data_IF_994415868817
#
_entry.id   IF_994415868817
#
_cell.length_a   1.000
_cell.length_b   1.000
_cell.length_c   1.000
_cell.angle_alpha   90.00
_cell.angle_beta   90.00
_cell.angle_gamma   90.00
#
_symmetry.space_group_name_H-M   'P 1'
#
loop_
_entity.id
_entity.type
_entity.pdbx_description
1 polymer ?
#
# COMPACT_ATOMS: atom_id res chain seq x y z
N UNK A 1 3.44 0.20 -7.37
CA UNK A 1 4.00 1.36 -6.87
C UNK A 1 2.91 2.36 -6.71
N UNK A 2 1.85 2.25 -5.18
CA UNK A 2 0.98 3.08 -4.85
C UNK A 2 1.19 2.88 -2.92
N UNK A 3 1.20 3.87 -3.24
CA UNK A 3 0.32 4.50 -1.30
C UNK A 3 -0.94 4.60 -0.76
N UNK A 4 -1.02 4.28 0.30
CA UNK A 4 -2.33 4.67 0.79
C UNK A 4 -2.16 5.52 2.23
N UNK A 5 -3.10 6.18 2.96
CA UNK A 5 -2.60 6.97 3.99
C UNK A 5 -3.05 5.95 5.31
N UNK A 6 -1.93 6.05 6.54
CA UNK A 6 -2.38 5.08 7.30
C UNK A 6 -3.70 5.37 7.56
N UNK A 7 -4.41 4.86 8.96
CA UNK A 7 -5.33 4.92 10.09
C UNK A 7 -4.96 5.76 11.18
N UNK A 8 -6.08 6.28 11.06
CA UNK A 8 -5.68 7.98 12.23
C UNK A 8 -7.12 7.65 13.31
N UNK A 9 -6.88 8.22 14.46
CA UNK A 9 -7.85 8.66 15.08
C UNK A 9 -8.72 9.76 14.82
N UNK A 10 -9.88 9.94 14.63
CA UNK A 10 -11.09 10.56 14.31
C UNK A 10 -11.40 11.33 16.13
N UNK A 11 -11.34 12.06 16.03
CA UNK A 11 -12.26 12.91 17.26
C UNK A 11 -13.99 12.59 17.63
N UNK A 12 -14.51 12.80 15.75
CA UNK A 12 -15.77 12.50 15.82
C UNK A 12 -16.09 12.89 14.59
N UNK A 13 -17.05 11.78 13.71
CA UNK A 13 -17.87 10.44 14.29
C UNK A 13 -16.54 9.75 14.35
N UNK A 14 -16.73 8.37 14.56
CA UNK A 14 -16.13 7.30 14.71
C UNK A 14 -15.19 7.11 13.04
N UNK A 15 -14.15 6.75 13.11
CA UNK A 15 -13.38 6.14 11.61
C UNK A 15 -14.43 5.91 10.45
N UNK A 16 -14.30 6.06 9.40
CA UNK A 16 -15.20 5.02 8.44
C UNK A 16 -14.22 5.49 6.74
N UNK A 17 -15.12 4.91 6.06
CA UNK A 17 -14.39 5.21 4.38
C UNK A 17 -15.17 6.73 3.70
N UNK A 18 -15.55 6.99 4.63
CA UNK A 18 -15.96 8.86 4.25
C UNK A 18 -15.31 9.60 5.17
N UNK A 19 -14.42 9.61 5.92
CA UNK A 19 -13.73 9.78 6.91
C UNK A 19 -12.51 11.22 5.70
N UNK A 20 -12.33 12.18 6.53
CA UNK A 20 -11.17 13.26 6.16
C UNK A 20 -10.32 13.47 7.25
N UNK A 21 -9.24 13.21 6.86
CA UNK A 21 -7.88 13.30 7.83
C UNK A 21 -7.97 15.34 8.25
N UNK A 22 -8.13 15.79 9.38
CA UNK A 22 -8.45 17.42 9.58
C UNK A 22 -7.80 17.23 10.98
N UNK A 23 -6.04 17.47 11.31
CA UNK A 23 -5.70 18.30 12.43
C UNK A 23 -6.14 19.42 13.01
N UNK A 24 -6.48 20.28 12.63
CA UNK A 24 -7.48 21.04 12.93
C UNK A 24 -9.13 21.42 13.58
N UNK A 25 -8.78 20.18 13.30
CA UNK A 25 -10.66 19.75 13.94
C UNK A 25 -10.19 18.57 15.22
N UNK A 26 -9.07 18.65 15.58
CA UNK A 26 -8.50 17.47 16.35
C UNK A 26 -8.35 15.43 16.51
N UNK A 27 -7.98 15.50 14.61
CA UNK A 27 -8.00 14.47 14.46
C UNK A 27 -6.13 14.25 14.72
N UNK A 28 -6.03 12.63 15.24
CA UNK A 28 -4.99 12.61 15.86
C UNK A 28 -4.18 11.24 15.01
N UNK A 29 -2.85 11.77 14.53
CA UNK A 29 -2.23 10.25 13.97
C UNK A 29 -1.01 10.44 14.79
N UNK A 30 -1.24 8.47 15.63
CA UNK A 30 -0.44 8.35 16.29
C UNK A 30 0.89 6.98 15.43
N UNK A 31 2.22 7.32 15.28
CA UNK A 31 2.71 6.27 14.05
C UNK A 31 3.02 4.95 15.02
N UNK A 32 2.82 3.88 13.83
CA UNK A 32 3.34 2.49 14.46
C UNK A 32 4.73 3.04 15.79
N UNK A 33 4.62 2.12 16.63
CA UNK A 33 5.94 1.69 16.97
C UNK A 33 6.28 0.60 16.99
N UNK A 34 7.77 -0.16 17.13
CA UNK A 34 8.11 -1.52 17.46
C UNK A 34 7.17 -2.33 17.50
N UNK A 35 6.01 -2.38 18.65
CA UNK A 35 5.71 -3.37 18.76
C UNK A 35 4.19 -2.92 18.92
N UNK A 36 3.75 -1.80 18.55
CA UNK A 36 2.34 -1.18 18.64
C UNK A 36 2.28 -0.23 17.52
N UNK A 37 0.84 -0.76 16.74
CA UNK A 37 0.29 -0.31 15.37
C UNK A 37 -0.05 1.51 15.56
N UNK A 38 0.17 2.03 17.14
CA UNK A 38 -0.35 3.00 17.43
C UNK A 38 -2.31 3.33 16.59
N UNK A 39 -2.46 4.47 16.11
CA UNK A 39 -3.58 4.44 15.51
C UNK A 39 -3.64 3.95 14.05
N UNK A 40 -2.74 3.89 13.51
CA UNK A 40 -2.76 2.80 12.19
C UNK A 40 -3.47 1.57 12.01
N UNK A 41 -3.15 0.97 10.81
CA UNK A 41 -3.38 -0.67 10.31
C UNK A 41 -2.94 -1.15 11.06
N UNK A 42 -3.31 -2.25 11.62
CA UNK A 42 -3.08 -3.30 12.43
C UNK A 42 -3.38 -4.51 11.57
N UNK A 43 -2.44 -5.20 12.23
CA UNK A 43 -3.02 -6.78 11.69
C UNK A 43 -3.80 -7.42 12.45
N UNK A 44 -4.01 -7.62 13.35
CA UNK A 44 -4.91 -8.31 14.71
C UNK A 44 -6.41 -7.85 13.92
N UNK A 45 -6.28 -6.71 13.89
CA UNK A 45 -7.93 -5.94 12.87
C UNK A 45 -8.08 -5.97 11.91
N UNK A 46 -6.96 -5.55 10.80
CA UNK A 46 -6.88 -5.16 9.44
C UNK A 46 -6.48 -6.99 8.11
N UNK A 47 -6.11 -7.57 9.32
CA UNK A 47 -5.82 -9.35 8.30
C UNK A 47 -7.11 -9.61 7.58
N UNK A 48 -6.91 -9.64 6.25
CA UNK A 48 -8.34 -10.25 5.59
C UNK A 48 -9.46 -9.34 5.30
N UNK A 49 -9.42 -8.18 5.74
CA UNK A 49 -10.47 -6.61 5.19
C UNK A 49 -10.43 -6.95 3.90
N UNK A 50 -12.05 -6.76 3.08
CA UNK A 50 -11.99 -6.30 2.13
C UNK A 50 -11.57 -5.16 2.14
N UNK A 51 -11.26 -4.22 1.06
CA UNK A 51 -10.97 -2.97 0.66
C UNK A 51 -11.25 -2.62 -0.88
N UNK A 52 -12.13 -1.21 -1.33
CA UNK A 52 -12.05 -0.82 -2.30
C UNK A 52 -11.02 0.47 -2.44
N UNK A 53 -9.80 0.61 -2.59
CA UNK A 53 -9.28 1.51 -2.62
C UNK A 53 -9.44 2.38 -4.15
N UNK A 54 -9.17 3.88 -3.71
CA UNK A 54 -9.54 4.56 -4.99
C UNK A 54 -8.26 5.45 -5.47
N UNK A 55 -8.65 6.29 -6.45
CA UNK A 55 -7.40 7.15 -6.96
C UNK A 55 -7.94 8.46 -5.76
N UNK A 56 -6.77 8.79 -5.43
CA UNK A 56 -6.07 10.03 -4.57
C UNK A 56 -6.02 11.04 -5.31
N UNK A 57 -6.44 12.53 -4.82
CA UNK A 57 -5.81 13.75 -5.02
C UNK A 57 -5.25 14.38 -4.20
N UNK A 58 -4.61 15.32 -5.15
CA UNK A 58 -3.62 15.84 -4.15
C UNK A 58 -3.97 17.65 -4.49
N UNK A 59 -3.95 18.33 -3.38
CA UNK A 59 -4.28 19.88 -3.22
C UNK A 59 -3.91 20.77 -2.30
N UNK A 60 -3.72 21.87 -2.65
CA UNK A 60 -2.89 22.68 -2.05
C UNK A 60 -3.97 23.87 -1.67
N UNK A 61 -4.29 23.75 -0.19
CA UNK A 61 -3.51 22.91 1.01
C UNK A 61 -4.22 21.73 0.90
N UNK A 62 -3.56 19.93 0.84
CA UNK A 62 -4.34 19.00 1.46
C UNK A 62 -5.57 18.92 1.87
N UNK A 63 -6.89 18.97 1.12
CA UNK A 63 -8.28 19.03 1.68
C UNK A 63 -8.69 18.21 1.61
N UNK A 64 -7.99 17.03 1.10
CA UNK A 64 -8.71 15.30 1.02
C UNK A 64 -7.83 14.62 1.07
N UNK A 65 -7.24 14.48 2.17
CA UNK A 65 -6.43 12.99 2.74
C UNK A 65 -7.79 11.76 3.69
N UNK A 66 -7.90 11.17 2.60
CA UNK A 66 -9.17 10.25 2.96
C UNK A 66 -8.57 8.80 2.86
N UNK A 67 -9.13 7.71 3.76
CA UNK A 67 -8.89 6.37 3.67
C UNK A 67 -9.53 5.79 2.00
N UNK A 68 -8.44 4.68 2.16
CA UNK A 68 -8.61 4.07 1.01
C UNK A 68 -8.43 4.93 -0.26
N UNK A 69 -7.31 6.06 -0.28
CA UNK A 69 -7.10 6.74 -1.24
C UNK A 69 -5.94 6.62 -1.51
N UNK A 70 -5.42 6.16 -2.47
CA UNK A 70 -4.12 5.21 -3.22
C UNK A 70 -3.49 6.60 -4.00
N UNK A 71 -2.03 7.20 -3.78
CA UNK A 71 -1.16 7.81 -4.67
C UNK A 71 -0.22 7.08 -4.80
N UNK A 72 -0.16 7.32 -6.69
CA UNK A 72 0.94 6.56 -7.18
C UNK A 72 2.43 7.25 -6.73
N UNK A 73 3.63 6.11 -6.55
CA UNK A 73 4.88 6.78 -5.91
C UNK A 73 5.82 5.98 -6.68
N UNK A 74 6.89 6.37 -6.52
CA UNK A 74 8.61 6.43 -6.90
C UNK A 74 8.59 5.42 -5.73
N UNK A 75 9.13 4.12 -6.71
CA UNK A 75 9.69 3.10 -5.96
C UNK A 75 11.34 3.98 -6.19
N UNK A 76 12.18 3.95 -5.30
CA UNK A 76 13.47 4.08 -5.88
C UNK A 76 14.28 2.87 -6.51
N UNK A 77 14.86 3.06 -7.25
CA UNK A 77 15.47 2.11 -8.31
C UNK A 77 15.03 1.72 -9.51
N UNK A 78 13.90 1.82 -9.42
CA UNK A 78 12.95 1.50 -10.57
C UNK A 78 13.23 2.80 -11.99
N UNK A 79 12.62 2.15 -12.72
CA UNK A 79 12.69 3.30 -14.43
C UNK A 79 11.19 4.42 -13.96
N UNK A 80 11.35 5.78 -14.06
CA UNK A 80 10.58 6.42 -14.02
C UNK A 80 10.19 7.28 -15.68
N UNK A 81 8.56 7.71 -15.75
CA UNK A 81 8.71 8.00 -17.33
C UNK A 81 6.82 7.68 -17.53
N UNK A 82 6.96 7.68 -19.02
CA UNK A 82 5.80 7.19 -20.19
C UNK A 82 5.62 5.58 -19.78
N UNK A 83 4.99 4.72 -19.34
CA UNK A 83 4.85 3.57 -19.64
C UNK A 83 5.68 2.85 -18.71
N UNK A 84 5.96 3.54 -17.41
CA UNK A 84 7.32 2.75 -16.08
C UNK A 84 6.45 2.58 -14.96
N UNK A 85 5.05 2.83 -14.45
CA UNK A 85 4.34 2.33 -13.48
C UNK A 85 3.70 1.19 -14.11
N UNK A 86 2.72 1.09 -15.11
CA UNK A 86 2.83 -0.07 -15.80
C UNK A 86 3.62 -1.11 -15.31
N UNK A 87 4.79 -0.77 -15.97
CA UNK A 87 6.11 -1.79 -16.11
C UNK A 87 6.75 -2.38 -14.67
N UNK A 88 6.33 -1.26 -13.31
CA UNK A 88 7.28 -0.87 -12.09
C UNK A 88 5.49 -1.92 -11.42
N UNK A 89 4.02 -2.19 -11.58
CA UNK A 89 3.25 -2.98 -11.18
C UNK A 89 3.24 -4.82 -11.49
N UNK A 90 3.84 -4.52 -13.36
CA UNK A 90 3.67 -6.13 -13.33
C UNK A 90 5.24 -6.80 -13.36
N UNK A 91 6.15 -5.94 -12.74
CA UNK A 91 7.85 -6.59 -12.22
C UNK A 91 8.07 -6.31 -10.77
N UNK A 92 8.94 -6.93 -10.07
CA UNK A 92 9.62 -6.90 -9.12
C UNK A 92 10.48 -5.67 -9.18
N UNK A 93 10.16 -4.64 -8.18
CA UNK A 93 11.30 -3.46 -8.31
C UNK A 93 12.78 -3.94 -6.92
N UNK A 94 13.76 -3.85 -7.58
CA UNK A 94 15.14 -4.11 -7.28
C UNK A 94 15.08 -3.23 -6.07
N UNK A 95 14.49 -2.32 -5.79
CA UNK A 95 14.52 -1.63 -4.49
C UNK A 95 14.45 -1.84 -3.31
N UNK A 96 14.93 -1.76 -2.39
CA UNK A 96 14.27 -1.99 -0.75
C UNK A 96 13.91 -0.20 -0.66
N UNK A 97 12.66 -0.54 0.26
CA UNK A 97 11.88 0.87 0.74
C UNK A 97 12.03 0.49 2.11
N UNK A 98 12.27 1.22 3.31
CA UNK A 98 12.59 0.90 4.73
C UNK A 98 11.01 1.65 5.33
N UNK A 99 10.84 1.53 6.60
CA UNK A 99 10.02 2.40 7.27
C UNK A 99 10.44 3.62 7.41
N UNK A 100 9.97 5.02 7.45
CA UNK A 100 10.58 6.03 7.80
C UNK A 100 11.15 6.50 6.51
N UNK A 101 11.24 5.69 5.12
CA UNK A 101 11.81 6.52 3.86
C UNK A 101 10.91 7.64 3.57
N UNK A 102 11.61 8.54 3.18
CA UNK A 102 10.26 9.42 2.27
C UNK A 102 10.41 9.01 0.79
N UNK A 103 8.93 8.73 0.27
CA UNK A 103 8.78 8.31 -1.39
C UNK A 103 8.55 9.70 -2.48
N UNK A 104 9.11 10.04 -3.42
CA UNK A 104 8.59 11.08 -3.91
C UNK A 104 6.84 10.26 -4.35
N UNK A 105 6.28 11.35 -4.87
CA UNK A 105 4.83 10.92 -5.50
C UNK A 105 5.40 11.12 -6.91
N UNK A 106 4.73 9.90 -7.77
CA UNK A 106 4.83 9.81 -9.17
C UNK A 106 5.06 11.49 -9.88
N UNK A 107 5.69 11.71 -10.48
CA UNK A 107 5.44 13.11 -11.10
C UNK A 107 4.14 13.06 -12.30
N UNK A 108 3.68 14.19 -12.78
CA UNK A 108 2.69 14.22 -13.98
C UNK A 108 1.55 14.03 -13.11
N UNK A 109 0.55 14.04 -14.02
CA UNK A 109 -0.59 13.77 -13.79
C UNK A 109 -1.48 12.15 -13.15
N UNK A 110 -2.06 12.78 -12.39
CA UNK A 110 -2.05 11.59 -11.13
C UNK A 110 -3.15 10.78 -11.69
N UNK A 111 -4.29 10.88 -12.56
CA UNK A 111 -5.01 10.22 -13.26
C UNK A 111 -4.42 9.36 -14.53
N UNK A 112 -3.89 10.01 -15.06
CA UNK A 112 -2.80 9.45 -16.03
C UNK A 112 -1.56 7.93 -15.53
N UNK A 113 -1.21 8.33 -14.28
CA UNK A 113 -0.49 7.65 -13.29
C UNK A 113 -1.28 6.34 -13.15
N UNK A 114 -2.20 6.46 -12.49
CA UNK A 114 -3.75 5.84 -11.88
C UNK A 114 -3.95 4.93 -13.18
N UNK A 115 -3.98 4.99 -14.38
CA UNK A 115 -4.63 4.55 -15.05
C UNK A 115 -3.50 3.25 -15.80
N UNK A 116 -2.21 3.83 -15.84
CA UNK A 116 -0.66 2.76 -16.01
C UNK A 116 -0.71 1.98 -14.90
N UNK A 117 -1.17 2.12 -13.88
CA UNK A 117 -1.14 1.23 -12.62
C UNK A 117 -2.26 0.26 -12.94
N UNK A 118 -3.38 0.83 -13.22
CA UNK A 118 -4.52 -0.76 -13.63
C UNK A 118 -4.35 -0.98 -15.44
N UNK A 119 -3.59 -0.80 -15.91
CA UNK A 119 -3.19 -1.54 -16.98
C UNK A 119 -2.10 -2.62 -16.39
N UNK A 120 -1.22 -2.66 -15.74
CA UNK A 120 -0.29 -3.50 -14.96
C UNK A 120 -1.41 -4.49 -13.88
N UNK A 121 -2.09 -4.18 -13.31
CA UNK A 121 -3.13 -4.63 -12.47
C UNK A 121 -3.56 -5.80 -13.35
N UNK A 122 -4.37 -5.09 -14.24
CA UNK A 122 -5.06 -5.81 -15.17
C UNK A 122 -4.31 -7.21 -16.19
N UNK A 123 -2.71 -7.01 -16.33
CA UNK A 123 -1.59 -8.18 -16.74
C UNK A 123 -1.65 -8.66 -15.77
N UNK A 124 -1.40 -8.66 -14.76
CA UNK A 124 -1.67 -9.49 -13.15
C UNK A 124 -2.98 -10.41 -13.28
N UNK A 125 -3.92 -9.74 -13.38
CA UNK A 125 -5.31 -10.56 -13.39
C UNK A 125 -5.79 -10.99 -14.24
N UNK A 126 -5.52 -11.01 -15.30
CA UNK A 126 -5.97 -11.49 -16.87
C UNK A 126 -5.11 -12.59 -17.35
N UNK A 127 -3.48 -11.92 -16.99
CA UNK A 127 -2.47 -13.25 -17.50
C UNK A 127 -1.59 -13.68 -16.89
N UNK A 128 -0.90 -13.18 -15.97
CA UNK A 128 -0.33 -13.97 -14.72
C UNK A 128 -1.11 -14.50 -14.07
N UNK A 129 -1.65 -14.32 -13.15
CA UNK A 129 -2.34 -15.24 -12.10
C UNK A 129 -4.01 -15.11 -12.11
N UNK A 130 -4.39 -15.78 -13.19
CA UNK A 130 -5.88 -15.38 -13.51
C UNK A 130 -6.37 -16.49 -12.73
N UNK A 131 -6.32 -16.97 -11.97
CA UNK A 131 -6.83 -18.52 -11.06
C UNK A 131 -7.02 -17.98 -9.97
N UNK A 132 -6.03 -17.12 -9.30
CA UNK A 132 -6.18 -16.55 -8.05
C UNK A 132 -7.52 -16.10 -7.70
N UNK A 133 -7.75 -16.22 -6.08
CA UNK A 133 -8.95 -16.04 -5.90
C UNK A 133 -8.52 -15.83 -4.06
N UNK A 134 -9.11 -14.61 -3.78
CA UNK A 134 -9.00 -14.78 -1.99
C UNK A 134 -10.51 -15.67 -1.40
N UNK A 135 -9.63 -16.83 -0.69
CA UNK A 135 -10.53 -17.55 0.31
C UNK A 135 -10.55 -16.94 2.07
N UNK A 136 -11.89 -16.35 2.37
CA UNK A 136 -12.08 -15.41 3.30
C UNK A 136 -12.47 -16.48 4.51
N UNK A 137 -12.02 -17.60 4.01
CA UNK A 137 -12.53 -18.35 5.28
C UNK A 137 -11.13 -19.15 6.05
N UNK A 138 -10.07 -19.29 5.11
CA UNK A 138 -8.56 -19.74 5.44
C UNK A 138 -7.61 -18.07 5.13
N UNK A 139 -8.46 -17.11 4.77
CA UNK A 139 -7.86 -15.56 4.73
C UNK A 139 -6.51 -15.73 4.24
N UNK A 140 -6.32 -16.57 2.93
CA UNK A 140 -5.09 -16.78 1.74
C UNK A 140 -5.79 -16.74 0.49
N UNK A 141 -4.86 -16.68 -0.83
CA UNK A 141 -4.87 -16.95 -2.04
C UNK A 141 -5.12 -18.36 -2.06
N UNK A 142 -6.33 -18.64 -2.49
CA UNK A 142 -6.07 -20.09 -3.52
C UNK A 142 -6.11 -20.23 -5.40
N UNK A 143 -6.08 -21.12 -5.38
CA UNK A 143 -5.49 -20.77 -7.39
C UNK A 143 -5.02 -20.40 -7.81
N UNK A 144 -3.89 -19.84 -6.99
CA UNK A 144 -2.71 -19.22 -7.77
C UNK A 144 -1.49 -20.00 -8.35
N UNK A 145 -1.24 -19.16 -9.30
CA UNK A 145 -0.08 -19.92 -9.97
C UNK A 145 1.33 -19.97 -9.14
N UNK A 146 1.38 -19.48 -7.83
CA UNK A 146 2.38 -19.92 -6.86
C UNK A 146 1.98 -20.50 -6.07
N UNK A 147 0.98 -21.42 -6.18
CA UNK A 147 0.71 -23.12 -4.93
C UNK A 147 1.03 -24.00 -6.07
N UNK A 148 1.68 -24.01 -7.32
CA UNK A 148 2.01 -25.02 -8.44
C UNK A 148 3.25 -25.68 -7.89
N UNK A 149 3.01 -26.81 -8.03
CA UNK A 149 4.40 -27.51 -7.67
C UNK A 149 5.61 -27.79 -8.70
N UNK A 150 4.93 -27.60 -10.10
CA UNK A 150 5.69 -27.11 -11.23
C UNK A 150 5.25 -26.23 -12.35
N UNK A 151 6.08 -25.39 -12.67
CA UNK A 151 5.56 -24.19 -13.65
C UNK A 151 5.17 -23.18 -12.71
N UNK A 152 5.62 -22.97 -11.44
CA UNK A 152 5.40 -21.86 -10.42
C UNK A 152 5.54 -20.74 -10.16
N UNK A 153 5.18 -19.69 -11.11
CA UNK A 153 5.20 -18.27 -11.46
C UNK A 153 5.99 -17.23 -10.77
N UNK A 154 5.88 -17.47 -8.69
CA UNK A 154 6.36 -16.96 -8.18
C UNK A 154 6.75 -17.64 -6.54
N UNK A 155 6.90 -17.17 -5.88
CA UNK A 155 6.99 -17.85 -4.09
C UNK A 155 5.66 -17.60 -3.97
N UNK A 156 4.95 -16.31 -4.00
CA UNK A 156 3.53 -16.13 -3.51
C UNK A 156 2.82 -15.57 -4.86
N UNK A 157 1.50 -15.32 -4.47
CA UNK A 157 0.61 -14.73 -5.71
C UNK A 157 1.24 -13.86 -6.38
N UNK A 158 1.44 -13.02 -7.11
CA UNK A 158 2.36 -11.94 -8.15
C UNK A 158 0.62 -10.86 -8.07
N UNK A 159 -0.39 -11.22 -7.62
CA UNK A 159 -1.28 -10.32 -7.63
C UNK A 159 -1.23 -9.65 -6.13
N UNK A 160 -0.41 -10.05 -5.13
CA UNK A 160 -0.31 -9.61 -3.76
C UNK A 160 0.78 -8.99 -3.69
N UNK A 161 0.42 -7.41 -3.87
CA UNK A 161 1.40 -6.10 -3.80
C UNK A 161 1.65 -5.64 -2.37
N UNK A 162 2.74 -5.43 -2.03
CA UNK A 162 3.46 -4.21 -1.40
C UNK A 162 2.96 -3.07 -1.12
N UNK A 163 2.07 -2.30 -0.46
CA UNK A 163 1.48 -1.02 -0.69
C UNK A 163 2.07 -0.63 0.58
N UNK A 164 2.78 0.76 0.28
CA UNK A 164 3.36 1.76 1.32
C UNK A 164 2.50 2.17 2.12
N UNK A 165 2.38 2.55 2.85
CA UNK A 165 1.41 2.89 4.14
C UNK A 165 2.22 3.99 4.57
N UNK A 166 1.55 5.77 4.24
CA UNK A 166 2.15 6.97 4.90
C UNK A 166 1.46 7.98 5.80
N UNK A 167 1.97 8.38 6.56
CA UNK A 167 1.94 9.39 7.84
C UNK A 167 0.60 10.31 7.33
N UNK A 168 -0.42 10.55 7.44
CA UNK A 168 -1.34 11.38 6.96
C UNK A 168 -0.77 12.73 7.78
N UNK A 169 -0.11 12.70 8.64
CA UNK A 169 -0.08 14.07 9.16
C UNK A 169 1.35 15.14 8.94
N UNK A 170 2.27 14.12 8.54
CA UNK A 170 3.11 14.02 7.79
C UNK A 170 3.33 15.09 5.92
N UNK A 171 2.21 14.10 5.53
CA UNK A 171 1.18 14.91 4.08
C UNK A 171 1.09 16.37 4.38
N UNK A 172 0.21 16.29 5.37
CA UNK A 172 -0.99 17.35 5.64
C UNK A 172 -0.27 18.76 5.98
N UNK A 173 0.94 18.43 6.94
CA UNK A 173 2.16 19.78 7.55
C UNK A 173 2.48 19.98 5.95
N UNK A 174 3.10 19.35 5.02
CA UNK A 174 3.94 19.35 4.13
C UNK A 174 2.94 20.32 2.75
N UNK A 175 1.72 19.86 3.03
CA UNK A 175 0.71 20.25 2.52
C UNK A 175 0.24 21.75 2.51
N UNK A 176 0.55 22.60 3.94
CA UNK A 176 0.51 24.07 4.20
C UNK A 176 2.10 24.65 3.04
N UNK A 177 2.75 23.68 3.51
CA UNK A 177 3.74 24.71 2.46
C UNK A 177 3.46 24.39 0.97
N UNK A 178 2.69 23.84 -0.17
CA UNK A 178 3.31 23.72 -1.34
C UNK A 178 2.06 22.61 -1.45
N UNK A 179 2.19 22.20 -2.45
CA UNK A 179 1.98 21.19 -3.56
C UNK A 179 2.80 19.99 -2.53
N UNK A 180 2.49 18.87 -2.19
CA UNK A 180 3.40 17.44 -1.72
C UNK A 180 3.93 16.88 -2.29
N UNK A 181 5.57 16.73 -2.69
CA UNK A 181 6.02 16.57 -3.45
C UNK A 181 6.30 14.73 -3.20
N UNK A 182 6.41 14.23 -1.81
CA UNK A 182 7.06 13.38 -1.20
C UNK A 182 5.32 12.60 -0.27
N UNK A 183 5.83 11.55 0.12
CA UNK A 183 5.02 10.70 1.25
C UNK A 183 6.11 10.29 2.32
N UNK A 184 5.78 10.14 3.66
CA UNK A 184 6.66 9.18 4.40
C UNK A 184 5.84 7.91 5.23
N UNK A 185 6.86 6.89 4.53
CA UNK A 185 6.66 5.61 5.19
C UNK A 185 6.19 5.51 6.30
N UNK A 186 5.80 4.84 7.10
CA UNK A 186 5.38 4.55 8.40
C UNK A 186 4.88 2.84 8.39
N UNK A 187 4.29 2.20 7.43
CA UNK A 187 3.86 1.01 7.70
C UNK A 187 3.82 0.38 6.37
N UNK A 188 3.83 -0.58 5.81
CA UNK A 188 3.61 -1.27 4.42
C UNK A 188 3.12 -2.90 4.73
N UNK A 189 1.68 -2.80 4.15
CA UNK A 189 0.57 -3.59 3.76
C UNK A 189 0.90 -4.34 2.68
N UNK A 190 0.65 -5.79 2.77
CA UNK A 190 0.10 -6.83 1.41
C UNK A 190 -1.11 -6.65 1.27
N UNK A 191 -1.34 -6.05 -0.20
CA UNK A 191 -3.03 -6.14 -0.99
C UNK A 191 -2.95 -7.19 -1.77
N UNK A 192 -3.68 -8.35 -1.70
CA UNK A 192 -3.82 -9.27 -2.80
C UNK A 192 -5.36 -7.93 -3.23
N UNK A 193 -4.94 -8.19 -4.85
CA UNK A 193 -5.97 -7.44 -6.31
C UNK A 193 -6.67 -8.61 -6.35
N UNK A 194 -8.08 -8.34 -5.89
CA UNK A 194 -9.12 -9.29 -6.76
C UNK A 194 -9.63 -8.29 -7.87
N UNK A 195 -9.90 -7.44 -7.93
CA UNK A 195 -10.47 -6.72 -9.42
C UNK A 195 -10.44 -5.15 -9.46
N UNK A 196 -10.69 -4.72 -10.89
CA UNK A 196 -10.26 -3.24 -10.88
C UNK A 196 -11.38 -2.89 -11.61
N UNK A 197 -12.05 -1.60 -11.91
CA UNK A 197 -13.31 -1.32 -12.46
C UNK A 197 -12.77 0.34 -12.50
N UNK A 198 -12.69 1.21 -13.83
CA UNK A 198 -12.28 2.22 -13.63
C UNK A 198 -11.07 2.37 -12.80
N UNK A 199 -10.85 3.17 -12.21
CA UNK A 199 -9.58 3.50 -11.27
C UNK A 199 -9.58 2.94 -10.07
N UNK A 200 -10.58 2.60 -9.53
CA UNK A 200 -11.06 1.41 -8.46
C UNK A 200 -10.49 0.51 -8.81
N UNK A 201 -10.05 0.03 -7.34
CA UNK A 201 -8.87 -1.74 -7.23
C UNK A 201 -9.98 -2.19 -5.99
N UNK A 202 -10.09 -3.33 -5.79
CA UNK A 202 -10.72 -3.99 -4.93
C UNK A 202 -9.76 -5.21 -4.74
N UNK A 203 -9.83 -5.38 -3.55
CA UNK A 203 -8.96 -6.64 -2.95
C UNK A 203 -9.07 -6.69 -0.84
N UNK A 204 -7.98 -7.46 -0.52
CA UNK A 204 -7.94 -7.65 0.70
C UNK A 204 -6.65 -7.18 1.24
N UNK A 205 -6.66 -7.01 2.20
CA UNK A 205 -5.35 -6.56 2.85
C UNK A 205 -4.78 -8.18 3.50
N UNK A 206 -3.56 -8.16 3.49
CA UNK A 206 -2.90 -9.51 3.57
C UNK A 206 -1.38 -9.19 4.08
N UNK A 207 -0.52 -10.16 4.56
CA UNK A 207 0.78 -10.21 4.79
C UNK A 207 1.38 -10.08 3.59
N UNK A 208 2.81 -9.13 3.47
CA UNK A 208 3.93 -9.25 2.21
C UNK A 208 5.01 -10.20 2.44
N UNK A 209 5.98 -11.19 2.37
CA UNK A 209 6.94 -11.60 2.48
C UNK A 209 8.16 -10.19 2.35
N UNK A 210 8.97 -9.70 3.84
CA UNK A 210 10.17 -8.69 4.00
C UNK A 210 11.00 -9.54 3.82
N UNK A 211 12.47 -8.58 3.47
CA UNK A 211 13.60 -9.31 3.75
C UNK A 211 13.89 -7.69 5.23
N UNK A 212 14.69 -8.72 5.93
CA UNK A 212 15.05 -8.07 7.21
C UNK A 212 16.60 -7.79 6.97
N UNK A 213 16.48 -6.30 7.08
CA UNK A 213 17.66 -4.96 7.06
C UNK A 213 18.44 -4.75 8.51
N UNK A 214 19.29 -5.47 8.77
CA UNK A 214 19.68 -5.46 10.06
C UNK A 214 20.06 -3.48 10.60
N UNK A 215 20.43 -2.55 9.41
CA UNK A 215 20.27 -1.68 9.88
C UNK A 215 18.95 -0.77 10.10
N UNK A 216 18.14 -1.06 9.33
CA UNK A 216 16.66 -0.26 9.20
C UNK A 216 15.99 -0.30 10.68
N UNK A 217 15.15 0.87 11.18
CA UNK A 217 14.40 0.66 11.67
C UNK A 217 13.27 -0.65 11.44
N UNK A 218 12.70 -1.16 13.02
CA UNK A 218 11.80 -2.15 12.54
C UNK A 218 10.86 -1.38 13.33
N UNK A 219 9.72 -2.65 12.83
CA UNK A 219 8.28 -3.01 13.28
C UNK A 219 8.08 -4.73 13.30
N UNK A 220 7.29 -4.75 14.50
CA UNK A 220 7.17 -6.19 14.52
C UNK A 220 5.28 -6.36 14.94
N UNK A 221 5.58 -7.89 14.92
CA UNK A 221 3.98 -8.19 14.86
C UNK A 221 2.47 -7.48 14.91
N UNK A 222 2.01 -6.54 15.69
CA UNK A 222 0.45 -6.17 14.81
C UNK A 222 0.83 -4.95 13.96
N UNK A 223 1.98 -4.14 14.22
CA UNK A 223 2.37 -2.85 13.88
C UNK A 223 2.67 -3.05 12.13
N UNK A 224 3.20 -4.41 11.57
CA UNK A 224 3.04 -4.71 10.54
C UNK A 224 2.75 -5.22 9.59
N UNK A 225 2.44 -5.71 8.51
CA UNK A 225 2.48 -7.13 7.72
C UNK A 225 3.33 -7.66 7.21
N UNK A 226 4.40 -6.97 7.12
CA UNK A 226 5.70 -7.71 6.64
C UNK A 226 6.06 -8.79 7.62
N UNK A 227 6.40 -10.13 6.61
CA UNK A 227 6.77 -10.93 7.24
C UNK A 227 8.14 -11.16 6.74
N UNK A 228 9.13 -11.41 7.43
CA UNK A 228 10.79 -11.26 7.06
C UNK A 228 10.82 -12.96 7.68
N UNK A 229 10.65 -13.57 6.93
CA UNK A 229 11.44 -15.41 7.05
C UNK A 229 12.96 -15.20 7.80
N UNK A 230 13.01 -15.86 9.04
CA UNK A 230 14.29 -15.72 9.82
C UNK A 230 14.71 -17.70 9.49
N UNK A 231 15.57 -17.50 8.65
CA UNK A 231 16.30 -19.04 9.08
C UNK A 231 17.05 -19.53 10.05
N UNK A 232 16.67 -19.71 11.07
CA UNK A 232 16.92 -20.30 12.04
C UNK A 232 18.42 -21.34 11.74
N UNK A 233 19.37 -20.91 12.43
CA UNK A 233 21.21 -22.00 12.46
C UNK A 233 20.46 -22.94 12.72
#
# INVERSE_FOLDING_TARGET
>A
PIAIPDRWNENAPPWTSASTFVPAAGDVYDPPELVAAGSGLALSADFGAPVTIKEGVLTTPAATIKPWRYLPIEIPGSVWGAGALRNNTVRCADAKVHFTDSLNIAAGDLHSNALEIIDGLNELITVKDPGAVWNPATKRVDNSCADLAVGRCAPISPRILPMAVYDPKALSDDSAGGLPASIWVNNMVGFFVESVSGTDITGYITTYPGLRDAGAGMLYDDSSFLRAPMLVQ
#
